data_IF_950594119326
#
_entry.id   IF_950594119326
#
_cell.length_a   1.000
_cell.length_b   1.000
_cell.length_c   1.000
_cell.angle_alpha   90.00
_cell.angle_beta   90.00
_cell.angle_gamma   90.00
#
_symmetry.space_group_name_H-M   'P 1'
#
loop_
_entity.id
_entity.type
_entity.pdbx_description
1 polymer ?
#
# COMPACT_ATOMS: atom_id res chain seq x y z
N UNK A 1 45.02 26.81 0.75
CA UNK A 1 44.60 26.22 -0.34
C UNK A 1 43.83 25.25 -0.07
N UNK A 2 42.70 24.96 -0.65
CA UNK A 2 41.43 24.09 -0.69
C UNK A 2 41.83 23.03 -1.15
N UNK A 3 41.68 21.54 -0.48
CA UNK A 3 41.86 20.04 -1.07
C UNK A 3 40.67 19.74 -0.94
N UNK A 4 40.17 18.41 -1.89
CA UNK A 4 38.84 17.88 -1.92
C UNK A 4 39.03 16.67 -1.02
N UNK A 5 37.89 16.51 -0.14
CA UNK A 5 38.08 15.84 1.26
C UNK A 5 36.69 14.90 0.81
N UNK A 6 36.64 13.72 1.37
CA UNK A 6 35.03 12.23 0.84
C UNK A 6 34.53 12.82 2.29
N UNK A 7 33.33 13.24 1.76
CA UNK A 7 32.37 13.09 2.77
C UNK A 7 30.83 13.11 2.67
N UNK A 8 30.71 12.35 1.24
CA UNK A 8 29.56 11.77 0.39
C UNK A 8 28.48 10.52 1.60
N UNK A 9 29.33 9.49 1.61
CA UNK A 9 28.76 8.81 2.34
C UNK A 9 28.31 9.18 3.87
N UNK A 10 29.09 9.38 4.88
CA UNK A 10 29.05 9.88 6.04
C UNK A 10 27.44 10.61 6.03
N UNK A 11 27.50 11.84 4.82
CA UNK A 11 26.33 12.38 4.47
C UNK A 11 25.24 11.85 4.16
N UNK A 12 25.30 10.88 3.74
CA UNK A 12 24.56 9.57 2.96
C UNK A 12 23.58 8.65 4.37
N UNK A 13 24.50 8.34 5.47
CA UNK A 13 24.53 7.44 6.16
C UNK A 13 23.75 8.27 7.11
N UNK A 14 24.31 9.10 7.64
CA UNK A 14 23.58 10.37 8.23
C UNK A 14 22.33 10.71 7.72
N UNK A 15 21.95 11.10 6.98
CA UNK A 15 20.54 11.56 5.99
C UNK A 15 19.62 10.11 6.09
N UNK A 16 20.15 9.03 6.00
CA UNK A 16 19.18 8.01 6.50
C UNK A 16 19.01 7.44 7.67
N UNK A 17 19.70 8.04 8.83
CA UNK A 17 19.39 7.67 10.18
C UNK A 17 18.27 9.05 10.69
N UNK A 18 18.54 10.07 9.79
CA UNK A 18 17.31 10.84 10.02
C UNK A 18 16.25 10.88 9.74
N UNK A 19 16.16 10.25 8.34
CA UNK A 19 14.85 9.71 7.59
C UNK A 19 14.35 8.68 8.73
N UNK A 20 15.04 7.57 9.32
CA UNK A 20 14.59 6.95 10.27
C UNK A 20 14.16 6.78 11.35
N UNK A 21 14.44 7.91 12.12
CA UNK A 21 14.40 8.75 12.86
C UNK A 21 12.66 9.48 12.91
N UNK A 22 12.70 9.87 11.82
CA UNK A 22 11.63 10.94 11.71
C UNK A 22 10.47 9.59 10.85
N UNK A 23 10.56 8.61 10.54
CA UNK A 23 9.59 7.71 10.47
C UNK A 23 9.19 6.85 11.64
N UNK A 24 10.10 7.14 12.52
CA UNK A 24 10.00 6.15 13.46
C UNK A 24 8.76 7.46 14.80
N UNK A 25 8.94 8.83 14.28
CA UNK A 25 8.73 9.55 15.62
C UNK A 25 8.57 9.94 16.69
N UNK A 26 7.45 10.02 17.44
CA UNK A 26 8.00 10.35 18.98
C UNK A 26 7.60 9.36 19.47
N UNK A 27 8.74 8.48 20.31
CA UNK A 27 8.83 7.54 21.11
C UNK A 27 8.14 6.95 22.12
N UNK A 28 7.13 7.72 22.62
CA UNK A 28 6.24 7.85 23.86
C UNK A 28 4.80 7.60 23.07
N UNK A 29 4.46 7.19 21.46
CA UNK A 29 3.53 6.69 20.86
C UNK A 29 3.90 5.05 20.36
N UNK A 30 2.74 4.54 20.40
CA UNK A 30 2.95 2.88 20.12
C UNK A 30 3.55 3.23 18.89
N UNK A 31 4.61 2.34 17.77
CA UNK A 31 5.09 1.92 16.98
C UNK A 31 3.86 1.41 15.78
N UNK A 32 3.77 1.78 14.51
CA UNK A 32 2.83 1.42 13.75
C UNK A 32 2.94 0.21 13.75
N UNK A 33 2.11 -1.23 13.33
CA UNK A 33 2.44 -2.73 13.24
C UNK A 33 1.97 -2.78 11.62
N UNK A 34 2.76 -3.63 10.65
CA UNK A 34 2.44 -3.95 9.71
C UNK A 34 0.91 -4.55 9.58
N UNK A 35 0.26 -5.45 10.62
CA UNK A 35 -1.18 -5.81 10.73
C UNK A 35 -2.36 -4.69 11.07
N UNK A 36 -1.47 -3.46 11.71
CA UNK A 36 -2.44 -2.24 11.52
C UNK A 36 -3.07 -1.58 10.07
N UNK A 37 -1.51 -1.37 9.45
CA UNK A 37 -1.53 -0.61 8.23
C UNK A 37 -2.30 -1.76 7.34
N UNK A 38 -1.73 -3.00 7.51
CA UNK A 38 -2.79 -3.69 6.02
C UNK A 38 -4.54 -4.68 6.62
N UNK A 39 -5.05 -3.73 7.49
CA UNK A 39 -5.86 -4.21 8.00
C UNK A 39 -6.57 -2.75 8.17
N UNK A 40 -6.70 -1.73 8.42
CA UNK A 40 -6.97 -0.48 8.85
C UNK A 40 -6.71 0.15 7.63
N UNK A 41 -6.06 0.54 7.07
CA UNK A 41 -5.02 1.62 6.15
C UNK A 41 -4.92 0.49 4.75
N UNK A 42 -6.54 -0.54 4.38
CA UNK A 42 -6.73 -1.66 2.92
C UNK A 42 -6.62 -0.79 1.49
N UNK A 43 -7.38 0.25 2.00
CA UNK A 43 -7.31 1.01 0.19
C UNK A 43 -5.58 1.76 -0.35
N UNK A 44 -4.64 1.98 0.48
CA UNK A 44 -3.13 1.89 0.37
C UNK A 44 -2.92 1.23 -0.28
N UNK A 45 -3.32 -0.11 0.70
CA UNK A 45 -2.70 -1.47 0.62
C UNK A 45 -2.63 -2.23 -1.21
N UNK A 46 -4.01 -1.97 -1.32
CA UNK A 46 -4.42 -2.28 -2.66
C UNK A 46 -3.86 -1.45 -3.69
N UNK A 47 -3.58 -0.18 -3.48
CA UNK A 47 -2.72 0.48 -4.34
C UNK A 47 -1.82 -0.02 -4.90
N UNK A 48 -1.12 0.28 -3.89
CA UNK A 48 0.26 -0.49 -3.55
C UNK A 48 0.65 -2.25 -3.86
N UNK A 49 -0.18 -3.11 -3.72
CA UNK A 49 -0.26 -4.13 -4.41
C UNK A 49 -0.36 -3.98 -6.09
N UNK A 50 -1.39 -3.55 -6.49
CA UNK A 50 -1.86 -3.23 -7.95
C UNK A 50 -0.84 -2.61 -8.58
N UNK A 51 -0.35 -1.25 -8.34
CA UNK A 51 0.99 -0.65 -8.66
C UNK A 51 2.47 -1.40 -8.53
N UNK A 52 2.92 -2.26 -7.92
CA UNK A 52 3.95 -2.89 -7.11
C UNK A 52 3.75 -3.74 -7.86
N UNK A 53 2.99 -4.87 -8.38
CA UNK A 53 2.75 -5.78 -8.99
C UNK A 53 3.06 -7.49 -8.56
N UNK A 54 2.44 -6.94 -7.10
CA UNK A 54 2.84 -8.31 -5.97
C UNK A 54 1.21 -8.27 -5.00
N UNK A 55 0.74 -8.90 -5.43
CA UNK A 55 -0.79 -9.60 -4.81
C UNK A 55 -0.88 -10.26 -2.98
N UNK A 56 0.43 -9.54 -2.76
CA UNK A 56 0.27 -9.44 -1.05
C UNK A 56 0.32 -8.66 -0.35
N UNK A 57 -0.87 -8.75 0.79
CA UNK A 57 -1.38 -7.53 1.43
C UNK A 57 -0.03 -7.09 2.49
N UNK A 58 0.57 -8.10 3.09
CA UNK A 58 1.36 -8.08 4.41
C UNK A 58 2.46 -7.29 3.85
N UNK A 59 3.20 -7.55 2.49
CA UNK A 59 4.46 -6.75 2.09
C UNK A 59 4.30 -5.23 1.33
N UNK A 60 3.02 -5.44 0.94
CA UNK A 60 2.57 -4.14 0.50
C UNK A 60 2.23 -2.98 1.59
N UNK A 61 1.76 -3.57 2.90
CA UNK A 61 2.00 -3.11 4.25
C UNK A 61 3.06 -2.74 4.87
N UNK A 62 3.92 -3.73 4.82
CA UNK A 62 5.31 -3.59 5.06
C UNK A 62 6.29 -2.30 3.97
N UNK A 63 6.06 -2.13 2.97
CA UNK A 63 6.77 -1.44 2.46
C UNK A 63 5.98 0.11 2.39
N UNK A 64 4.67 0.46 2.73
CA UNK A 64 4.02 1.56 3.07
C UNK A 64 4.72 1.98 4.80
N UNK A 65 4.92 0.76 5.41
CA UNK A 65 5.16 1.09 6.76
C UNK A 65 6.83 2.08 6.47
N UNK A 66 7.41 0.88 5.32
CA UNK A 66 8.95 1.70 5.53
C UNK A 66 9.35 3.02 4.33
N UNK A 67 7.87 3.21 3.48
CA UNK A 67 7.94 4.67 3.18
C UNK A 67 7.46 5.35 3.63
N UNK A 68 6.94 5.38 4.88
CA UNK A 68 6.29 6.30 5.82
C UNK A 68 5.45 6.83 5.34
N UNK A 69 4.30 5.88 4.44
CA UNK A 69 2.67 5.97 4.15
C UNK A 69 2.89 7.17 2.72
N UNK A 70 4.34 7.00 2.03
CA UNK A 70 4.53 7.78 0.66
C UNK A 70 4.46 6.42 0.06
N UNK A 71 3.06 6.58 -0.73
CA UNK A 71 2.46 5.36 -2.06
C UNK A 71 3.69 5.23 -2.90
N UNK A 72 4.22 6.30 -3.56
CA UNK A 72 4.76 6.35 -4.73
C UNK A 72 6.50 5.39 -4.40
N UNK A 73 7.02 5.97 -3.35
CA UNK A 73 8.33 4.92 -2.28
C UNK A 73 7.31 3.37 -2.49
N UNK A 74 6.64 3.46 -1.63
CA UNK A 74 6.25 2.17 -1.58
C UNK A 74 5.57 0.99 -2.44
N UNK A 75 5.29 1.51 -3.86
CA UNK A 75 4.85 1.05 -5.01
C UNK A 75 6.45 0.46 -5.42
N UNK A 76 7.20 1.68 -5.53
CA UNK A 76 8.69 1.05 -5.68
C UNK A 76 9.58 0.32 -5.30
N UNK A 77 9.55 -0.14 -3.73
CA UNK A 77 10.12 -0.79 -2.84
C UNK A 77 9.16 -2.43 -3.30
N UNK A 78 8.09 -2.19 -3.53
CA UNK A 78 7.24 -3.45 -3.35
C UNK A 78 7.99 -3.91 -5.17
N UNK A 79 8.27 -3.05 -5.61
CA UNK A 79 8.04 -3.49 -7.38
C UNK A 79 9.94 -3.68 -7.48
N UNK A 80 10.45 -3.26 -6.69
CA UNK A 80 11.83 -3.50 -6.54
C UNK A 80 12.30 -5.11 -5.93
N UNK A 81 11.04 -5.08 -5.03
CA UNK A 81 11.54 -6.43 -4.54
C UNK A 81 11.16 -7.49 -5.48
N UNK A 82 10.11 -7.69 -6.07
CA UNK A 82 9.80 -8.20 -7.39
C UNK A 82 10.62 -8.62 -8.32
N UNK A 83 11.66 -7.95 -8.71
CA UNK A 83 13.20 -8.25 -9.53
C UNK A 83 13.89 -9.64 -8.35
N UNK A 84 13.70 -9.44 -6.97
CA UNK A 84 14.49 -10.59 -6.12
C UNK A 84 13.44 -11.82 -6.16
N UNK A 85 12.60 -11.82 -6.92
CA UNK A 85 11.86 -13.41 -6.63
C UNK A 85 11.75 -14.08 -7.80
N UNK A 86 11.75 -15.40 -7.87
CA UNK A 86 11.80 -16.26 -8.98
C UNK A 86 10.59 -16.60 -9.18
N UNK A 87 10.07 -16.63 -10.55
CA UNK A 87 8.61 -16.77 -11.27
C UNK A 87 8.52 -18.30 -11.03
N UNK A 88 7.67 -19.04 -9.74
CA UNK A 88 7.70 -20.07 -9.85
C UNK A 88 6.85 -20.63 -10.82
N UNK A 89 5.37 -19.94 -11.28
CA UNK A 89 4.16 -21.09 -11.91
C UNK A 89 3.29 -19.37 -12.55
N UNK A 90 2.66 -20.08 -13.65
CA UNK A 90 1.61 -19.16 -14.50
C UNK A 90 0.56 -19.93 -13.86
N UNK A 91 -0.29 -18.91 -13.59
CA UNK A 91 -2.17 -19.06 -12.87
C UNK A 91 -2.80 -19.18 -14.60
N UNK A 92 -3.50 -20.21 -14.63
CA UNK A 92 -4.49 -20.16 -15.47
C UNK A 92 -5.25 -19.20 -15.44
N UNK A 93 -6.13 -18.55 -16.69
CA UNK A 93 -6.91 -17.39 -16.88
C UNK A 93 -8.08 -17.10 -15.50
N UNK A 94 -8.01 -16.54 -15.22
CA UNK A 94 -8.98 -15.95 -13.94
C UNK A 94 -10.28 -16.26 -14.24
N UNK A 95 -11.23 -17.33 -13.75
CA UNK A 95 -12.81 -16.76 -14.27
C UNK A 95 -13.41 -16.49 -13.08
N UNK A 96 -13.99 -15.15 -13.25
CA UNK A 96 -14.56 -13.73 -12.91
C UNK A 96 -15.95 -14.17 -12.89
N UNK A 97 -16.79 -15.54 -13.69
CA UNK A 97 -17.71 -15.39 -13.29
C UNK A 97 -18.22 -16.09 -11.99
N UNK A 98 -17.17 -17.29 -11.27
CA UNK A 98 -17.05 -17.62 -10.38
C UNK A 98 -17.06 -16.99 -8.74
N UNK A 99 -16.87 -15.85 -9.07
CA UNK A 99 -16.72 -14.80 -8.09
C UNK A 99 -17.45 -14.70 -7.05
N UNK A 100 -16.64 -15.16 -5.90
CA UNK A 100 -17.55 -14.65 -4.47
C UNK A 100 -17.58 -13.34 -4.17
N UNK A 101 -19.07 -12.83 -4.90
CA UNK A 101 -19.24 -11.00 -4.71
C UNK A 101 -18.95 -10.19 -3.13
N UNK A 102 -18.13 -9.59 -3.10
CA UNK A 102 -18.49 -8.18 -2.42
C UNK A 102 -19.11 -7.38 -2.43
N UNK A 103 -19.20 -6.78 -3.92
CA UNK A 103 -19.63 -6.19 -4.53
C UNK A 103 -20.33 -5.86 -5.36
N UNK A 104 -21.58 -5.56 -6.42
CA UNK A 104 -21.71 -5.71 -7.68
C UNK A 104 -22.77 -4.48 -8.18
N UNK A 105 -22.22 -3.63 -8.78
CA UNK A 105 -23.38 -3.00 -9.56
C UNK A 105 -23.23 -2.82 -11.09
N UNK A 106 -24.41 -2.01 -11.69
CA UNK A 106 -24.26 -1.72 -12.68
C UNK A 106 -25.12 -0.24 -13.04
N UNK A 107 -24.76 0.59 -13.57
CA UNK A 107 -25.05 1.92 -13.85
C UNK A 107 -26.57 2.32 -14.95
N UNK A 108 -26.19 0.73 -16.12
CA UNK A 108 -27.41 0.93 -17.73
C UNK A 108 -28.64 0.49 -16.86
N UNK A 109 -29.17 -0.10 -16.14
CA UNK A 109 -30.41 -0.70 -15.89
C UNK A 109 -30.34 -0.48 -14.00
N UNK A 110 -31.75 -0.13 -13.74
CA UNK A 110 -32.37 0.53 -12.58
C UNK A 110 -31.93 -0.60 -12.00
N UNK A 111 -31.97 -2.45 -12.32
CA UNK A 111 -31.99 -3.22 -11.63
C UNK A 111 -31.59 -4.64 -12.37
N UNK A 112 -31.13 -5.31 -12.25
CA UNK A 112 -30.13 -6.82 -13.07
C UNK A 112 -30.76 -7.91 -12.04
N UNK A 113 -30.78 -8.79 -12.86
CA UNK A 113 -30.01 -10.34 -12.23
C UNK A 113 -29.38 -10.29 -11.39
N UNK A 114 -29.86 -10.63 -10.01
CA UNK A 114 -28.69 -10.98 -8.54
C UNK A 114 -28.63 -9.43 -8.14
N UNK A 115 -29.99 -8.37 -8.54
CA UNK A 115 -29.43 -7.06 -7.82
C UNK A 115 -28.31 -6.02 -7.81
N UNK A 116 -28.65 -5.27 -7.50
CA UNK A 116 -27.44 -3.94 -7.11
C UNK A 116 -27.08 -4.27 -6.38
N UNK A 117 -25.69 -4.65 -5.50
CA UNK A 117 -24.98 -4.80 -4.54
C UNK A 117 -24.00 -3.96 -4.26
N UNK A 118 -24.18 -3.01 -3.57
CA UNK A 118 -23.33 -1.66 -3.11
C UNK A 118 -22.02 -2.59 -2.34
N UNK A 119 -22.24 -3.42 -1.38
CA UNK A 119 -20.83 -4.28 -0.85
C UNK A 119 -20.52 -2.31 0.02
N UNK A 120 -18.95 -2.67 0.52
CA UNK A 120 -18.96 -1.66 1.33
C UNK A 120 -18.01 -0.81 0.98
N UNK A 121 -18.78 0.62 0.67
CA UNK A 121 -17.97 1.84 0.30
C UNK A 121 -18.31 3.01 0.74
N UNK A 122 -17.37 4.10 0.17
CA UNK A 122 -17.59 5.00 0.34
C UNK A 122 -18.31 5.74 -0.19
N UNK A 123 -19.26 5.36 -1.36
CA UNK A 123 -19.96 6.25 -1.77
C UNK A 123 -21.04 6.53 -1.27
N UNK A 124 -21.82 7.98 -1.31
CA UNK A 124 -23.16 8.87 -0.95
C UNK A 124 -22.64 9.21 0.49
N UNK A 125 -21.52 9.15 1.08
CA UNK A 125 -21.31 9.04 2.55
C UNK A 125 -20.94 10.82 2.12
N UNK A 126 -21.42 11.64 3.38
CA UNK A 126 -20.86 13.04 3.55
C UNK A 126 -19.49 12.95 4.07
N UNK A 127 -18.81 13.94 2.84
CA UNK A 127 -16.98 14.12 2.79
C UNK A 127 -17.07 15.41 3.96
N UNK A 128 -17.27 14.45 5.55
CA UNK A 128 -17.12 15.53 6.46
C UNK A 128 -16.24 14.56 7.34
N UNK A 129 -14.85 15.51 8.21
CA UNK A 129 -14.17 15.03 9.13
C UNK A 129 -14.84 14.64 9.92
N UNK A 130 -14.80 13.37 10.66
CA UNK A 130 -14.87 12.14 11.45
C UNK A 130 -14.42 12.37 13.00
N UNK A 131 -15.07 12.99 14.32
CA UNK A 131 -13.97 13.29 15.22
C UNK A 131 -14.54 12.54 16.45
N UNK A 132 -15.54 11.52 16.77
CA UNK A 132 -15.65 10.34 17.15
C UNK A 132 -14.69 9.43 17.58
#
# INVERSE_FOLDING_TARGET
MYVAVKGGEKAIDAAHALQESRRRGDTDLPELSVAQIEQQLNLAVDRVMTEGGIADRELAALALKQASGDNVEAIFLLRAYRTTLAKLAVSEPLDTTGMRLERRISAIYKDIPGGQLLGPTYDYTHRLLDFT
#
